data_IF_333316893952
#
_entry.id   IF_333316893952
#
_cell.length_a   1.000
_cell.length_b   1.000
_cell.length_c   1.000
_cell.angle_alpha   90.00
_cell.angle_beta   90.00
_cell.angle_gamma   90.00
#
_symmetry.space_group_name_H-M   'P 1'
#
loop_
_entity.id
_entity.type
_entity.pdbx_description
1 polymer ?
#
# COMPACT_ATOMS: atom_id res chain seq x y z
N UNK A 1 -6.39 -0.91 25.10
CA UNK A 1 -5.47 -2.76 25.47
C UNK A 1 -5.36 -3.40 24.34
N UNK A 2 -6.69 -3.53 23.61
CA UNK A 2 -6.60 -4.38 21.83
C UNK A 2 -5.22 -4.15 20.92
N UNK A 3 -4.65 -2.66 21.07
CA UNK A 3 -3.52 -2.72 20.49
C UNK A 3 -2.16 -2.84 20.64
N UNK A 4 -1.92 -2.65 22.03
CA UNK A 4 -0.48 -3.65 22.82
C UNK A 4 -0.49 -4.76 23.24
N UNK A 5 -2.04 -5.71 22.90
CA UNK A 5 -2.18 -7.17 22.25
C UNK A 5 -1.07 -7.52 21.15
N UNK A 6 -1.66 -6.77 19.79
CA UNK A 6 -1.26 -6.91 18.33
C UNK A 6 0.33 -6.81 18.31
N UNK A 7 0.65 -5.91 19.17
CA UNK A 7 2.38 -5.43 19.23
C UNK A 7 2.70 -6.74 19.89
N UNK A 8 2.46 -7.21 21.15
CA UNK A 8 3.01 -8.21 21.59
C UNK A 8 3.06 -9.80 20.12
N UNK A 9 1.87 -9.90 20.11
CA UNK A 9 1.73 -11.02 18.89
C UNK A 9 2.50 -10.91 17.76
N UNK A 10 2.45 -9.86 17.23
CA UNK A 10 3.34 -9.43 16.77
C UNK A 10 4.75 -9.68 16.40
N UNK A 11 5.34 -9.17 17.83
CA UNK A 11 6.59 -9.56 18.07
C UNK A 11 7.40 -10.77 17.74
N UNK A 12 6.42 -11.32 19.01
CA UNK A 12 6.34 -13.03 19.01
C UNK A 12 6.23 -13.71 17.95
N UNK A 13 5.62 -13.08 16.60
CA UNK A 13 5.45 -13.79 15.26
C UNK A 13 6.98 -13.66 14.62
N UNK A 14 7.34 -12.61 14.88
CA UNK A 14 8.43 -12.47 14.31
C UNK A 14 9.77 -13.18 15.20
N UNK A 15 9.61 -13.26 16.22
CA UNK A 15 10.75 -13.88 17.03
C UNK A 15 10.71 -15.26 16.71
N UNK A 16 9.28 -15.68 16.74
CA UNK A 16 8.89 -17.49 16.46
C UNK A 16 9.35 -17.67 15.10
N UNK A 17 8.89 -16.71 14.31
CA UNK A 17 9.28 -17.16 12.34
C UNK A 17 10.96 -17.02 12.30
N UNK A 18 11.61 -15.93 13.20
CA UNK A 18 13.18 -16.29 13.04
C UNK A 18 13.78 -17.07 13.94
N UNK A 19 13.26 -17.78 14.78
CA UNK A 19 13.63 -19.09 15.22
C UNK A 19 13.43 -20.18 14.81
N UNK A 20 12.25 -20.28 14.14
CA UNK A 20 12.47 -21.87 13.01
C UNK A 20 12.62 -21.54 11.37
N UNK A 21 13.52 -20.70 11.29
CA UNK A 21 13.90 -20.19 10.00
C UNK A 21 15.53 -20.88 9.89
N UNK A 22 15.72 -21.88 8.44
CA UNK A 22 16.78 -22.70 8.51
C UNK A 22 17.79 -21.16 8.11
N UNK A 23 19.37 -21.73 8.04
CA UNK A 23 20.30 -20.58 7.89
C UNK A 23 20.35 -20.04 6.35
N UNK A 24 20.25 -20.78 5.16
CA UNK A 24 19.45 -20.54 4.01
C UNK A 24 18.77 -19.89 3.66
N UNK A 25 17.53 -20.16 4.39
CA UNK A 25 16.17 -19.13 4.01
C UNK A 25 17.19 -17.75 4.85
N UNK A 26 17.50 -17.57 5.94
CA UNK A 26 17.45 -16.49 6.56
C UNK A 26 18.35 -15.91 5.72
N UNK A 27 19.45 -16.42 5.06
CA UNK A 27 20.27 -15.55 4.27
C UNK A 27 19.85 -14.90 3.16
N UNK A 28 19.24 -15.89 2.35
CA UNK A 28 17.94 -15.28 1.48
C UNK A 28 17.15 -13.93 1.72
N UNK A 29 16.71 -14.24 2.61
CA UNK A 29 15.84 -12.54 2.96
C UNK A 29 16.73 -12.09 3.75
N UNK A 30 17.32 -12.01 4.52
CA UNK A 30 18.26 -10.98 4.69
C UNK A 30 18.90 -9.97 3.52
N UNK A 31 19.54 -10.67 2.44
CA UNK A 31 19.59 -9.94 0.89
C UNK A 31 18.47 -8.96 0.48
N UNK A 32 17.10 -9.58 0.59
CA UNK A 32 15.65 -8.68 0.58
C UNK A 32 15.71 -7.54 1.18
N UNK A 33 15.51 -7.59 2.94
CA UNK A 33 15.69 -6.54 3.92
C UNK A 33 16.62 -5.88 4.00
N UNK A 34 18.41 -6.26 3.04
CA UNK A 34 19.15 -4.88 3.38
C UNK A 34 18.73 -3.79 2.32
N UNK A 35 17.76 -3.99 1.50
CA UNK A 35 17.61 -3.46 0.43
C UNK A 35 16.65 -2.50 0.82
N UNK A 36 15.44 -2.97 1.51
CA UNK A 36 14.33 -2.25 1.11
C UNK A 36 14.45 -1.70 3.01
N UNK A 37 14.67 -2.67 4.32
CA UNK A 37 14.56 -2.19 5.46
C UNK A 37 15.16 -1.19 5.52
N UNK A 38 16.42 -0.19 5.40
CA UNK A 38 16.44 1.11 5.71
C UNK A 38 16.01 1.84 5.27
N UNK A 39 15.24 1.96 3.99
CA UNK A 39 13.89 2.40 3.37
C UNK A 39 12.72 2.75 4.78
N UNK A 40 12.39 1.71 4.42
CA UNK A 40 10.86 1.27 5.26
C UNK A 40 11.39 1.58 6.44
N UNK A 41 12.46 1.83 7.55
CA UNK A 41 12.97 2.69 8.45
C UNK A 41 12.82 3.96 8.80
N UNK A 42 13.00 4.34 7.67
CA UNK A 42 12.79 6.26 7.56
C UNK A 42 11.76 6.73 7.87
N UNK A 43 10.49 6.34 8.12
CA UNK A 43 9.20 6.61 8.39
C UNK A 43 9.06 6.23 9.94
N UNK A 44 9.59 5.56 10.73
CA UNK A 44 9.84 5.04 11.86
C UNK A 44 10.96 5.84 12.24
N UNK A 45 11.72 6.13 11.87
CA UNK A 45 12.94 7.10 12.75
C UNK A 45 12.72 8.16 12.71
N UNK A 46 11.41 9.24 11.72
CA UNK A 46 11.14 9.97 11.99
C UNK A 46 9.89 10.00 12.50
N UNK A 47 9.27 9.58 13.16
CA UNK A 47 8.11 9.14 14.01
C UNK A 47 8.81 9.60 15.35
N UNK A 48 10.09 8.90 15.74
CA UNK A 48 10.96 8.50 16.66
C UNK A 48 11.41 10.25 16.97
N UNK A 49 11.94 11.08 15.82
CA UNK A 49 12.52 12.09 15.99
C UNK A 49 12.02 13.14 16.49
N UNK A 50 9.73 13.23 16.01
CA UNK A 50 8.88 13.68 16.22
C UNK A 50 8.83 13.59 17.65
N UNK A 51 8.80 12.73 18.24
CA UNK A 51 8.50 12.16 19.55
C UNK A 51 9.41 12.77 20.67
N UNK A 52 11.36 13.04 19.81
CA UNK A 52 11.83 13.39 20.92
C UNK A 52 11.98 15.14 20.92
N UNK A 53 11.86 15.36 22.69
CA UNK A 53 12.44 16.82 22.81
C UNK A 53 13.54 17.13 22.76
N UNK A 54 13.92 18.05 21.57
CA UNK A 54 14.89 18.27 21.00
C UNK A 54 14.99 20.00 21.33
N UNK A 55 15.52 20.81 22.24
CA UNK A 55 15.85 22.08 22.57
C UNK A 55 16.52 22.58 21.38
N UNK A 56 16.04 23.79 20.87
CA UNK A 56 15.94 24.61 19.81
C UNK A 56 15.24 24.51 18.30
N UNK A 57 14.59 23.26 18.22
CA UNK A 57 13.83 23.17 17.21
C UNK A 57 12.05 23.25 16.93
N UNK A 58 11.42 23.91 18.31
CA UNK A 58 10.35 24.23 18.45
C UNK A 58 9.77 25.15 17.16
N UNK A 59 8.94 23.72 16.83
CA UNK A 59 7.97 24.54 15.21
C UNK A 59 7.07 25.38 15.37
N UNK A 60 6.75 26.60 15.15
CA UNK A 60 5.91 27.44 15.73
C UNK A 60 4.40 26.33 15.43
N UNK A 61 3.82 26.51 16.42
CA UNK A 61 2.22 25.93 16.58
C UNK A 61 1.43 26.52 15.23
N UNK A 62 0.72 25.92 14.75
CA UNK A 62 0.08 26.03 13.83
C UNK A 62 -1.01 27.19 14.79
N UNK A 63 -1.56 28.02 13.70
CA UNK A 63 -2.24 29.23 14.10
C UNK A 63 -3.55 28.84 14.70
N UNK A 64 -4.13 28.48 16.16
CA UNK A 64 -4.79 27.93 16.86
C UNK A 64 -4.95 26.63 17.53
N UNK A 65 -3.71 25.72 17.71
CA UNK A 65 -2.75 25.10 18.73
C UNK A 65 -2.55 25.72 20.07
N UNK A 66 -1.28 24.97 20.91
CA UNK A 66 -1.55 24.13 22.21
C UNK A 66 -2.47 25.08 23.22
N UNK A 67 -2.38 26.19 23.30
CA UNK A 67 -3.60 27.10 23.97
C UNK A 67 -5.04 26.56 23.79
N UNK A 68 -5.19 25.66 22.96
CA UNK A 68 -6.67 24.91 23.45
C UNK A 68 -6.25 23.50 23.61
N UNK A 69 -5.28 22.54 24.06
CA UNK A 69 -5.27 21.26 24.04
C UNK A 69 -4.58 21.14 25.73
N UNK A 70 -4.10 22.73 26.56
CA UNK A 70 -3.69 22.50 27.32
C UNK A 70 -2.39 21.65 28.23
N UNK A 71 -1.54 21.50 27.58
CA UNK A 71 -0.19 21.22 27.68
C UNK A 71 0.69 22.12 27.12
N UNK A 72 1.45 22.53 27.84
CA UNK A 72 2.95 23.29 27.83
C UNK A 72 3.91 22.59 27.14
N UNK A 73 3.99 23.15 25.82
CA UNK A 73 5.04 23.50 24.01
C UNK A 73 5.94 23.78 24.64
N UNK A 74 6.90 23.00 25.31
CA UNK A 74 8.37 22.97 25.54
C UNK A 74 8.84 21.95 24.93
N UNK A 75 9.35 22.44 23.24
CA UNK A 75 10.53 21.72 22.68
C UNK A 75 10.48 20.23 21.82
N UNK A 76 9.06 19.72 21.42
CA UNK A 76 8.76 18.66 20.60
C UNK A 76 7.96 19.54 19.20
N UNK A 77 8.09 18.40 18.11
CA UNK A 77 7.96 18.43 17.31
C UNK A 77 6.31 18.70 16.60
N UNK A 78 6.01 17.04 17.28
CA UNK A 78 4.61 16.63 17.48
C UNK A 78 3.93 17.83 18.34
N UNK A 79 2.25 17.92 17.94
CA UNK A 79 1.10 18.72 18.60
C UNK A 79 0.86 17.56 19.37
N UNK A 80 0.65 16.20 19.45
CA UNK A 80 0.27 15.09 20.01
C UNK A 80 0.87 13.86 19.94
N UNK A 81 1.61 13.97 21.31
CA UNK A 81 2.78 13.23 21.32
C UNK A 81 2.07 11.30 21.53
N UNK A 82 0.50 11.29 22.19
CA UNK A 82 0.26 10.17 22.02
C UNK A 82 -0.49 9.72 20.67
N UNK A 83 -0.87 10.07 19.64
CA UNK A 83 -1.32 10.08 18.46
C UNK A 83 0.22 9.59 17.40
N UNK A 84 1.11 10.29 17.99
CA UNK A 84 2.55 10.15 16.89
C UNK A 84 2.71 8.65 17.60
N UNK A 85 2.82 8.34 19.03
CA UNK A 85 3.24 7.01 19.24
C UNK A 85 2.52 6.23 18.82
N UNK A 86 1.09 6.20 18.97
CA UNK A 86 0.28 5.31 18.29
C UNK A 86 0.37 5.26 16.48
N UNK A 87 0.71 6.02 15.92
CA UNK A 87 0.72 6.01 14.89
C UNK A 87 2.16 5.33 14.32
N UNK A 88 3.36 5.31 15.25
CA UNK A 88 4.43 4.50 15.37
C UNK A 88 4.35 3.04 15.22
N UNK A 89 3.81 2.56 16.50
CA UNK A 89 3.03 1.56 16.89
C UNK A 89 2.19 0.77 15.77
N UNK A 90 1.46 1.34 14.89
CA UNK A 90 0.62 0.48 13.75
C UNK A 90 1.76 0.63 12.75
N UNK A 91 2.57 1.54 12.38
CA UNK A 91 3.56 1.74 11.55
C UNK A 91 4.72 -0.10 11.37
N UNK A 92 5.08 -0.15 12.93
CA UNK A 92 5.58 -0.94 13.37
C UNK A 92 5.04 -2.39 12.93
N UNK A 93 4.19 -2.60 13.23
CA UNK A 93 2.77 -3.64 13.46
C UNK A 93 3.17 -4.07 11.62
N UNK A 94 2.85 -3.07 10.82
CA UNK A 94 2.19 -3.14 9.24
C UNK A 94 3.85 -3.30 8.67
N UNK A 95 4.82 -3.13 9.44
CA UNK A 95 6.27 -3.19 8.72
C UNK A 95 6.48 -5.29 9.39
N UNK A 96 6.12 -6.00 10.61
CA UNK A 96 6.36 -6.82 10.94
C UNK A 96 5.27 -7.64 10.13
N UNK A 97 4.04 -6.92 10.30
CA UNK A 97 3.52 -8.27 8.95
C UNK A 97 3.91 -8.58 7.13
N UNK A 98 4.67 -7.35 6.60
CA UNK A 98 5.32 -7.59 5.78
C UNK A 98 6.51 -8.51 5.73
N UNK A 99 7.15 -8.36 6.75
CA UNK A 99 8.21 -9.14 7.38
C UNK A 99 7.99 -11.13 6.93
N UNK A 100 6.72 -11.09 8.39
CA UNK A 100 6.25 -12.24 8.63
C UNK A 100 6.09 -12.88 7.27
N UNK A 101 4.73 -11.87 6.01
CA UNK A 101 4.28 -12.27 4.98
C UNK A 101 5.70 -13.15 4.17
N UNK A 102 6.37 -11.80 4.08
CA UNK A 102 7.83 -12.45 3.27
C UNK A 102 7.99 -13.74 3.97
N UNK A 103 8.62 -13.88 5.35
CA UNK A 103 8.92 -14.88 5.74
C UNK A 103 8.24 -16.13 5.65
N UNK A 104 6.99 -16.06 5.40
CA UNK A 104 6.17 -17.13 5.50
C UNK A 104 6.09 -17.90 3.93
N UNK A 105 5.87 -16.61 2.84
CA UNK A 105 5.91 -16.54 1.94
C UNK A 105 7.48 -17.19 0.72
N UNK A 106 8.15 -17.19 1.47
CA UNK A 106 9.65 -18.29 0.95
C UNK A 106 9.37 -19.44 0.37
N UNK A 107 8.46 -20.36 0.61
CA UNK A 107 7.67 -21.35 -0.17
C UNK A 107 7.39 -21.34 -0.68
N UNK A 108 7.13 -22.11 -2.26
CA UNK A 108 6.03 -21.37 -3.49
C UNK A 108 4.86 -22.04 -3.00
N UNK A 109 4.52 -22.86 -2.49
CA UNK A 109 3.50 -23.78 -1.87
C UNK A 109 2.89 -22.65 -0.88
N UNK A 110 3.68 -21.83 -0.16
CA UNK A 110 3.24 -21.00 1.05
C UNK A 110 2.57 -19.75 0.11
N UNK A 111 3.72 -19.56 -0.62
CA UNK A 111 3.50 -18.07 -2.06
C UNK A 111 2.33 -18.37 -2.40
N UNK A 112 2.17 -19.28 -3.35
CA UNK A 112 0.89 -19.40 -3.91
C UNK A 112 -1.04 -19.64 -2.44
N UNK A 113 -0.79 -19.93 -1.64
CA UNK A 113 -1.77 -20.05 -0.71
C UNK A 113 -2.16 -18.51 -0.48
N UNK A 114 -0.65 -18.10 0.26
CA UNK A 114 -1.06 -16.52 0.41
C UNK A 114 -1.98 -15.61 -1.16
N UNK A 115 -1.45 -16.23 -2.41
CA UNK A 115 -2.20 -15.18 -3.19
C UNK A 115 -3.21 -15.60 -3.30
N UNK A 116 -3.68 -16.72 -2.90
CA UNK A 116 -5.04 -17.35 -3.17
C UNK A 116 -6.01 -16.63 -2.23
N UNK A 117 -5.59 -16.43 -1.25
CA UNK A 117 -5.91 -15.99 0.41
C UNK A 117 -6.75 -14.66 -0.18
N UNK A 118 -5.47 -13.69 -0.25
CA UNK A 118 -5.66 -11.75 -1.16
C UNK A 118 -6.71 -12.21 -1.85
N UNK A 119 -6.66 -12.96 -2.86
CA UNK A 119 -7.39 -12.81 -3.65
C UNK A 119 -9.05 -13.14 -3.88
N UNK A 120 -8.95 -14.03 -2.64
CA UNK A 120 -10.69 -14.56 -2.30
C UNK A 120 -11.33 -13.62 -1.13
N UNK A 121 -10.09 -13.13 -0.60
CA UNK A 121 -10.35 -11.85 0.42
C UNK A 121 -11.11 -10.86 -0.36
N UNK A 122 -10.37 -9.84 -1.23
CA UNK A 122 -10.78 -8.91 -1.89
C UNK A 122 -11.79 -9.24 -2.89
N UNK A 123 -11.78 -10.57 -3.12
CA UNK A 123 -13.15 -10.56 -4.02
C UNK A 123 -14.18 -10.82 -3.05
N UNK A 124 -13.97 -10.96 -2.17
CA UNK A 124 -15.45 -11.00 -1.16
C UNK A 124 -16.11 -9.53 -0.28
N UNK A 125 -14.59 -8.68 -0.37
CA UNK A 125 -14.49 -7.46 -0.30
C UNK A 125 -15.05 -6.45 -1.79
N UNK A 126 -15.08 -6.87 -2.45
CA UNK A 126 -16.08 -6.73 -3.83
C UNK A 126 -17.32 -7.38 -3.82
N UNK A 127 -17.50 -8.43 -3.39
CA UNK A 127 -18.97 -9.08 -3.64
C UNK A 127 -20.07 -8.25 -2.57
N UNK A 128 -19.23 -8.42 -1.61
CA UNK A 128 -20.04 -7.24 -0.33
C UNK A 128 -20.04 -5.72 -0.86
N UNK A 129 -19.52 -5.33 -1.78
CA UNK A 129 -19.53 -3.41 -2.02
C UNK A 129 -20.54 -3.91 -3.29
N UNK A 130 -20.75 -4.63 -3.99
CA UNK A 130 -21.81 -4.90 -5.25
C UNK A 130 -23.09 -5.15 -4.25
N UNK A 131 -23.16 -5.91 -3.73
CA UNK A 131 -24.14 -6.57 -2.49
C UNK A 131 -24.85 -4.95 -1.82
N UNK A 132 -24.06 -4.23 -1.45
CA UNK A 132 -24.40 -2.88 -0.70
C UNK A 132 -24.83 -1.96 -1.90
N UNK A 133 -24.45 -1.75 -2.64
CA UNK A 133 -24.95 -0.58 -4.08
C UNK A 133 -26.20 -0.79 -4.56
N UNK A 134 -26.14 -2.34 -5.06
CA UNK A 134 -27.05 -3.09 -6.03
C UNK A 134 -28.29 -3.42 -5.23
N UNK A 135 -27.92 -4.00 -3.80
CA UNK A 135 -29.57 -4.40 -3.05
C UNK A 135 -29.90 -3.33 -2.55
N UNK A 136 -29.55 -1.70 -2.13
CA UNK A 136 -29.97 -0.95 -1.50
C UNK A 136 -29.65 -1.16 -0.14
N UNK A 137 -28.89 -1.59 0.43
CA UNK A 137 -28.47 -1.73 1.85
C UNK A 137 -27.29 -1.03 2.26
N UNK A 138 -27.52 -0.79 4.00
CA UNK A 138 -27.02 0.49 4.30
C UNK A 138 -25.66 -0.22 4.98
N UNK A 139 -25.71 -1.53 5.11
CA UNK A 139 -24.28 -2.27 6.45
C UNK A 139 -22.64 -1.58 6.15
N UNK A 140 -22.39 -0.85 4.87
CA UNK A 140 -21.17 0.03 4.87
C UNK A 140 -21.39 1.15 5.02
N UNK A 141 -22.26 1.50 5.26
CA UNK A 141 -22.38 3.43 6.01
C UNK A 141 -22.64 3.91 4.70
N UNK A 142 -22.63 4.78 4.70
CA UNK A 142 -22.39 6.39 3.30
C UNK A 142 -21.40 6.05 2.99
N UNK A 143 -22.10 6.19 1.06
CA UNK A 143 -21.06 5.72 0.08
C UNK A 143 -19.50 6.09 0.16
N UNK A 144 -19.60 7.55 0.18
CA UNK A 144 -18.65 7.98 0.93
C UNK A 144 -17.49 7.87 2.33
N UNK A 145 -18.22 7.02 3.32
CA UNK A 145 -17.51 6.28 4.09
C UNK A 145 -16.28 5.80 3.94
N UNK A 146 -15.37 5.88 5.16
CA UNK A 146 -14.10 5.34 5.39
C UNK A 146 -14.31 3.77 5.22
N UNK A 147 -15.41 3.29 5.53
CA UNK A 147 -15.34 1.98 5.72
C UNK A 147 -15.74 1.73 4.04
N UNK A 148 -16.69 2.24 3.44
CA UNK A 148 -16.95 1.77 1.89
C UNK A 148 -15.86 1.69 0.95
N UNK A 149 -14.68 2.88 0.87
CA UNK A 149 -13.93 3.25 0.28
C UNK A 149 -12.76 2.42 1.01
N UNK A 150 -12.37 1.72 1.82
CA UNK A 150 -11.74 0.99 2.08
C UNK A 150 -12.11 -0.38 1.44
N UNK A 151 -13.19 -1.01 1.18
CA UNK A 151 -13.72 -1.69 0.75
C UNK A 151 -13.30 -1.80 -0.72
N UNK A 152 -13.57 -0.53 -1.71
CA UNK A 152 -13.08 -0.29 -2.80
C UNK A 152 -12.16 -0.58 -3.19
N UNK A 153 -11.19 0.37 -2.38
CA UNK A 153 -9.35 -0.02 -2.37
C UNK A 153 -9.10 -1.16 -2.45
N UNK A 154 -9.83 -1.99 -1.72
CA UNK A 154 -9.65 -4.20 -1.61
C UNK A 154 -9.98 -4.19 -2.95
N UNK A 155 -11.30 -3.86 -3.65
CA UNK A 155 -11.68 -4.80 -4.63
C UNK A 155 -10.83 -3.89 -5.85
N UNK A 156 -10.04 -2.90 -5.43
CA UNK A 156 -8.97 -2.69 -7.13
C UNK A 156 -7.62 -3.33 -6.77
N UNK A 157 -7.49 -3.62 -5.46
CA UNK A 157 -5.88 -4.39 -4.61
C UNK A 157 -6.84 -5.92 -5.75
N UNK A 158 -7.73 -6.80 -5.57
CA UNK A 158 -8.07 -7.89 -5.94
C UNK A 158 -8.01 -7.81 -7.31
N UNK A 159 -8.43 -6.95 -8.51
CA UNK A 159 -8.10 -7.23 -9.54
C UNK A 159 -6.61 -7.33 -10.04
N UNK A 160 -5.43 -6.81 -8.93
CA UNK A 160 -4.18 -7.03 -9.44
C UNK A 160 -3.62 -8.83 -9.11
N UNK A 161 -4.24 -9.21 -8.09
CA UNK A 161 -4.20 -10.18 -7.47
C UNK A 161 -4.74 -11.15 -8.18
N UNK A 162 -6.18 -10.93 -8.40
CA UNK A 162 -6.83 -11.70 -9.32
C UNK A 162 -6.13 -11.92 -10.97
N UNK A 163 -5.71 -11.20 -11.52
CA UNK A 163 -4.67 -11.29 -12.50
C UNK A 163 -3.26 -12.21 -12.37
N UNK A 164 -2.65 -11.90 -11.11
CA UNK A 164 -1.34 -12.66 -11.02
C UNK A 164 -2.08 -14.23 -10.25
N UNK A 165 -2.93 -14.38 -9.95
CA UNK A 165 -3.73 -16.22 -9.59
C UNK A 165 -3.73 -16.32 -11.25
N UNK A 166 -4.84 -16.39 -11.70
CA UNK A 166 -4.91 -16.05 -13.02
C UNK A 166 -3.65 -16.84 -13.78
N UNK A 167 -2.88 -15.80 -14.19
CA UNK A 167 -1.23 -16.18 -14.68
C UNK A 167 -0.65 -16.99 -14.04
N UNK A 168 -0.55 -16.77 -12.67
CA UNK A 168 -0.05 -18.04 -11.99
C UNK A 168 -0.39 -19.30 -12.38
N UNK A 169 -1.78 -19.78 -12.72
CA UNK A 169 -2.63 -21.23 -12.99
C UNK A 169 -2.04 -21.23 -14.35
N UNK A 170 -2.09 -20.31 -14.97
CA UNK A 170 -1.53 -20.60 -16.63
C UNK A 170 -0.10 -20.64 -16.79
N UNK A 171 0.53 -20.63 -16.32
CA UNK A 171 2.39 -20.56 -15.96
C UNK A 171 2.27 -22.10 -15.76
N UNK A 172 1.63 -22.79 -14.77
CA UNK A 172 1.60 -24.03 -14.28
C UNK A 172 1.12 -25.07 -15.72
N UNK A 173 0.27 -24.69 -15.99
CA UNK A 173 -0.55 -25.63 -17.43
C UNK A 173 0.61 -25.45 -18.81
N UNK A 174 1.75 -24.32 -18.97
CA UNK A 174 2.14 -23.90 -20.03
C UNK A 174 3.85 -24.63 -19.43
N UNK A 175 4.13 -24.73 -18.36
CA UNK A 175 4.99 -25.48 -17.76
C UNK A 175 5.59 -27.49 -17.79
N UNK A 176 4.49 -27.91 -17.62
CA UNK A 176 4.28 -29.13 -17.46
C UNK A 176 3.79 -30.10 -18.55
N UNK A 177 4.50 -30.89 -19.35
CA UNK A 177 4.52 -32.12 -20.12
C UNK A 177 3.81 -32.65 -19.48
N UNK A 178 2.86 -33.20 -19.34
CA UNK A 178 2.21 -34.60 -19.26
C UNK A 178 1.66 -34.96 -17.44
N UNK A 179 2.10 -34.10 -16.88
CA UNK A 179 1.26 -34.66 -15.42
C UNK A 179 -0.31 -34.16 -15.11
N UNK A 180 -1.02 -35.24 -15.04
CA UNK A 180 -2.41 -35.67 -14.52
C UNK A 180 -2.69 -34.80 -13.62
N UNK A 181 -2.72 -33.33 -13.59
CA UNK A 181 -3.56 -32.64 -13.18
C UNK A 181 -4.99 -32.70 -13.67
N UNK A 182 -5.90 -32.95 -12.89
CA UNK A 182 -7.29 -33.23 -13.29
C UNK A 182 -7.61 -31.91 -13.81
N UNK A 183 -8.04 -31.80 -14.99
CA UNK A 183 -8.61 -30.73 -15.71
C UNK A 183 -9.30 -29.60 -15.00
N UNK A 184 -10.35 -30.75 -14.31
CA UNK A 184 -11.31 -29.98 -13.79
C UNK A 184 -10.63 -29.18 -12.14
N UNK A 185 -9.25 -29.35 -11.81
CA UNK A 185 -8.52 -28.73 -10.50
C UNK A 185 -8.02 -27.48 -10.58
N UNK A 186 -7.75 -27.45 -12.55
CA UNK A 186 -7.23 -26.34 -12.96
C UNK A 186 -8.23 -25.36 -13.47
N UNK A 187 -9.15 -25.90 -13.88
CA UNK A 187 -10.26 -25.30 -14.60
C UNK A 187 -11.04 -24.83 -13.19
N UNK A 188 -11.11 -24.88 -12.28
CA UNK A 188 -11.51 -24.49 -11.03
C UNK A 188 -10.94 -23.54 -10.49
N UNK A 189 -9.82 -23.19 -10.47
CA UNK A 189 -8.71 -22.33 -9.83
C UNK A 189 -8.60 -21.02 -11.43
N UNK A 190 -8.48 -21.33 -12.55
CA UNK A 190 -9.21 -20.67 -13.60
C UNK A 190 -10.21 -19.66 -13.68
N UNK A 191 -11.18 -20.66 -13.14
CA UNK A 191 -12.98 -19.82 -13.09
C UNK A 191 -12.52 -18.98 -11.97
N UNK A 192 -12.40 -19.40 -10.84
CA UNK A 192 -12.04 -18.91 -9.45
C UNK A 192 -11.73 -17.57 -9.76
N UNK A 193 -10.15 -17.89 -10.31
CA UNK A 193 -9.75 -16.41 -10.37
C UNK A 193 -10.44 -15.42 -11.83
N UNK A 194 -10.94 -15.38 -12.42
CA UNK A 194 -11.54 -15.02 -13.12
C UNK A 194 -12.74 -14.18 -12.96
N UNK A 195 -13.94 -15.05 -12.47
CA UNK A 195 -14.77 -14.89 -10.92
C UNK A 195 -14.43 -13.72 -9.99
N UNK A 196 -13.12 -13.66 -9.63
CA UNK A 196 -13.00 -12.78 -8.95
C UNK A 196 -12.40 -11.60 -10.05
N UNK A 197 -11.64 -11.25 -10.59
CA UNK A 197 -11.60 -10.85 -11.63
C UNK A 197 -13.07 -9.73 -11.80
N UNK A 198 -13.51 -10.54 -12.39
CA UNK A 198 -14.76 -10.08 -12.97
C UNK A 198 -15.48 -9.32 -11.57
N UNK A 199 -15.52 -9.97 -10.52
CA UNK A 199 -16.34 -9.15 -9.30
C UNK A 199 -15.85 -8.06 -8.96
N UNK A 200 -14.39 -7.83 -8.94
CA UNK A 200 -13.12 -6.56 -8.73
C UNK A 200 -13.66 -5.46 -10.12
N UNK A 201 -13.59 -6.37 -10.96
CA UNK A 201 -13.58 -5.25 -12.59
C UNK A 201 -15.13 -4.65 -12.58
N UNK A 202 -16.11 -5.24 -11.99
CA UNK A 202 -17.53 -4.94 -11.63
C UNK A 202 -17.88 -3.79 -10.40
N UNK A 203 -16.95 -3.89 -9.45
CA UNK A 203 -17.19 -2.91 -8.24
C UNK A 203 -16.23 -1.90 -8.30
N UNK A 204 -14.82 -1.79 -9.14
CA UNK A 204 -14.42 -0.74 -9.69
C UNK A 204 -14.99 0.09 -11.00
N UNK A 205 -14.81 -0.57 -11.95
CA UNK A 205 -15.47 0.06 -12.83
C UNK A 205 -17.43 0.51 -13.06
N UNK A 206 -17.78 -0.46 -12.70
CA UNK A 206 -19.38 0.02 -12.72
C UNK A 206 -19.91 0.86 -11.51
N UNK A 207 -19.50 0.62 -10.32
CA UNK A 207 -19.58 1.01 -9.15
C UNK A 207 -19.24 3.03 -8.58
N UNK A 208 -17.76 3.02 -8.39
CA UNK A 208 -17.45 4.10 -8.01
C UNK A 208 -16.50 4.93 -9.65
N UNK A 209 -16.31 4.23 -10.86
CA UNK A 209 -15.93 5.28 -11.77
C UNK A 209 -14.64 6.17 -11.48
N UNK A 210 -13.82 6.66 -12.88
CA UNK A 210 -12.83 7.79 -12.74
C UNK A 210 -11.41 7.28 -12.15
N UNK A 211 -11.07 7.99 -10.88
CA UNK A 211 -9.58 7.71 -10.77
C UNK A 211 -9.29 6.53 -9.86
N UNK A 212 -10.41 5.59 -9.23
CA UNK A 212 -9.89 4.04 -9.51
C UNK A 212 -10.29 3.10 -9.91
N UNK A 213 -11.01 3.66 -11.12
CA UNK A 213 -10.54 2.83 -12.43
C UNK A 213 -9.10 2.85 -13.25
N UNK A 214 -8.84 4.81 -13.42
CA UNK A 214 -7.35 4.59 -13.24
C UNK A 214 -6.10 3.98 -12.48
N UNK A 215 -6.38 3.79 -11.19
CA UNK A 215 -5.55 3.48 -10.01
C UNK A 215 -5.40 1.81 -10.69
N UNK A 216 -6.78 0.96 -10.80
CA UNK A 216 -7.10 -0.32 -10.57
C UNK A 216 -6.15 -0.10 -12.21
N UNK A 217 -6.26 0.09 -13.06
CA UNK A 217 -5.86 0.03 -14.80
C UNK A 217 -4.57 0.26 -14.64
N UNK A 218 -3.92 1.16 -14.15
CA UNK A 218 -2.68 1.33 -13.88
C UNK A 218 -1.61 0.07 -12.82
N UNK A 219 -2.33 -0.23 -11.86
CA UNK A 219 -1.98 -1.58 -11.45
C UNK A 219 -1.95 -2.86 -11.98
N UNK A 220 -2.96 -2.64 -12.83
CA UNK A 220 -2.84 -4.03 -13.93
C UNK A 220 -2.13 -3.99 -14.96
N UNK A 221 -1.70 -2.71 -15.56
CA UNK A 221 -0.85 -2.48 -16.68
C UNK A 221 0.30 -2.63 -16.01
N UNK A 222 0.98 -1.92 -14.91
CA UNK A 222 2.23 -2.55 -14.36
C UNK A 222 2.65 -3.86 -14.46
N UNK A 223 1.47 -5.26 -13.65
CA UNK A 223 1.28 -5.78 -13.48
C UNK A 223 2.08 -6.42 -15.24
N UNK A 224 0.97 -6.44 -16.23
CA UNK A 224 0.94 -6.93 -17.77
C UNK A 224 1.85 -6.27 -18.25
N UNK A 225 2.86 -5.57 -18.12
CA UNK A 225 4.33 -5.10 -18.31
C UNK A 225 5.15 -5.75 -18.43
N UNK A 226 4.91 -6.11 -16.72
CA UNK A 226 6.38 -6.65 -16.37
C UNK A 226 6.15 -8.01 -16.90
N UNK A 227 4.82 -8.78 -17.22
CA UNK A 227 5.07 -10.05 -17.88
C UNK A 227 5.39 -9.95 -19.36
N UNK A 228 4.84 -9.22 -20.02
CA UNK A 228 5.10 -9.06 -21.24
C UNK A 228 6.36 -8.62 -21.71
N UNK A 229 7.51 -8.20 -20.65
CA UNK A 229 8.69 -7.70 -21.27
C UNK A 229 9.52 -8.71 -20.64
N UNK A 230 9.31 -9.90 -19.46
CA UNK A 230 9.90 -10.96 -19.31
C UNK A 230 9.55 -12.05 -20.70
N UNK A 231 8.13 -12.13 -21.69
CA UNK A 231 7.67 -12.64 -22.42
C UNK A 231 8.69 -12.50 -23.41
N UNK A 232 9.20 -11.41 -23.80
CA UNK A 232 10.00 -10.79 -25.06
C UNK A 232 11.53 -10.79 -25.32
N UNK A 233 12.19 -11.39 -23.65
CA UNK A 233 13.38 -11.60 -23.42
C UNK A 233 14.23 -10.11 -24.11
N UNK A 234 13.75 -9.07 -24.31
CA UNK A 234 14.37 -7.91 -24.28
C UNK A 234 14.75 -7.50 -22.64
N UNK A 235 15.94 -7.72 -22.23
CA UNK A 235 16.15 -7.38 -20.60
C UNK A 235 16.91 -5.86 -20.56
N UNK A 236 17.17 -5.10 -21.97
CA UNK A 236 17.49 -3.86 -21.97
C UNK A 236 16.53 -2.42 -22.29
N UNK A 237 15.36 -2.70 -22.28
CA UNK A 237 13.94 -2.08 -22.37
C UNK A 237 13.44 -1.95 -21.01
N UNK A 238 13.83 -2.77 -19.92
CA UNK A 238 12.86 -3.22 -19.29
C UNK A 238 12.83 -2.37 -17.48
N UNK A 239 13.86 -1.47 -18.03
CA UNK A 239 13.78 -0.60 -16.58
C UNK A 239 13.48 0.79 -17.09
N UNK A 240 13.25 1.17 -18.51
CA UNK A 240 12.59 2.28 -19.09
C UNK A 240 11.19 1.99 -19.08
N UNK A 241 11.19 1.03 -19.62
CA UNK A 241 9.60 0.78 -19.58
C UNK A 241 8.50 0.26 -18.45
N UNK A 242 9.41 -0.33 -17.24
CA UNK A 242 8.77 -0.09 -15.88
C UNK A 242 8.92 1.96 -15.41
N UNK A 243 10.04 2.49 -15.69
CA UNK A 243 9.56 3.74 -15.46
C UNK A 243 8.62 4.83 -16.38
N UNK A 244 8.33 4.01 -17.56
CA UNK A 244 7.06 4.51 -18.46
C UNK A 244 6.10 4.45 -18.02
N UNK A 245 5.86 3.13 -16.99
CA UNK A 245 5.23 2.71 -16.40
C UNK A 245 4.55 3.62 -15.02
N UNK A 246 5.41 4.35 -14.97
CA UNK A 246 5.68 4.45 -13.73
C UNK A 246 5.49 6.54 -13.80
N UNK A 247 5.85 6.38 -15.32
CA UNK A 247 5.57 7.79 -15.44
C UNK A 247 4.22 7.90 -15.89
N UNK A 248 2.95 7.32 -15.66
CA UNK A 248 1.72 7.35 -15.81
C UNK A 248 1.33 8.16 -14.71
N UNK A 249 2.24 8.61 -13.34
CA UNK A 249 2.04 9.20 -12.80
C UNK A 249 2.13 10.52 -13.15
N UNK A 250 2.77 11.50 -13.80
CA UNK A 250 3.19 12.48 -14.47
C UNK A 250 2.47 12.77 -15.34
N UNK A 251 1.72 12.01 -16.46
CA UNK A 251 0.47 11.75 -17.39
C UNK A 251 -0.72 12.11 -16.89
N UNK A 252 -0.91 11.28 -15.80
CA UNK A 252 -2.27 12.27 -14.72
C UNK A 252 -1.74 13.06 -13.96
N UNK A 253 -0.39 13.20 -13.71
CA UNK A 253 -0.36 15.47 -13.27
C UNK A 253 -0.40 15.79 -14.31
N UNK A 254 -0.19 15.41 -15.73
CA UNK A 254 0.22 16.27 -16.85
C UNK A 254 -1.79 16.68 -17.43
N UNK A 255 -2.42 15.77 -17.05
CA UNK A 255 -3.84 15.45 -17.86
C UNK A 255 -4.40 16.52 -16.28
N UNK A 256 -4.07 16.56 -15.39
CA UNK A 256 -4.58 17.06 -14.26
C UNK A 256 -4.50 18.49 -14.14
N UNK A 257 -2.99 18.88 -15.04
CA UNK A 257 -2.86 20.39 -15.08
C UNK A 257 -4.02 20.75 -16.24
N UNK A 258 -4.42 20.29 -17.42
CA UNK A 258 -5.66 20.70 -17.79
C UNK A 258 -6.88 20.92 -17.81
N UNK A 259 -7.50 20.55 -16.26
CA UNK A 259 -8.86 20.90 -16.27
C UNK A 259 -8.23 21.69 -14.41
N UNK A 260 -8.80 23.13 -15.41
CA UNK A 260 -9.34 24.01 -14.34
C UNK A 260 -8.72 24.16 -12.49
N UNK A 261 -8.15 23.74 -11.56
CA UNK A 261 -7.93 23.54 -10.44
C UNK A 261 -7.18 24.44 -9.91
N UNK A 262 -6.94 25.43 -9.36
CA UNK A 262 -5.44 25.87 -9.00
C UNK A 262 -5.42 25.83 -7.27
N UNK A 263 -5.31 24.50 -7.19
CA UNK A 263 -5.08 23.78 -6.18
C UNK A 263 -3.92 22.94 -5.55
N UNK A 264 -3.38 22.73 -4.19
CA UNK A 264 -2.96 21.80 -4.39
C UNK A 264 -2.88 19.97 -4.56
N UNK A 265 -1.41 20.04 -4.92
CA UNK A 265 -1.71 18.23 -5.75
C UNK A 265 -2.12 17.26 -4.66
N UNK A 266 -2.43 17.23 -3.41
CA UNK A 266 -3.09 16.22 -2.47
C UNK A 266 -4.32 16.36 -2.55
N UNK A 267 -4.95 17.49 -3.09
CA UNK A 267 -6.04 17.83 -2.56
C UNK A 267 -6.98 17.84 -3.63
N UNK A 268 -6.64 17.69 -4.80
CA UNK A 268 -6.99 17.86 -6.36
C UNK A 268 -7.84 16.64 -6.93
N UNK A 269 -7.72 15.44 -6.25
CA UNK A 269 -8.48 14.55 -6.47
C UNK A 269 -9.01 14.08 -5.13
N UNK A 270 -9.35 14.67 -4.41
CA UNK A 270 -10.35 14.40 -3.08
C UNK A 270 -11.36 14.12 -3.46
N UNK A 271 -11.98 12.64 -3.40
CA UNK A 271 -13.45 12.37 -2.72
C UNK A 271 -14.13 12.42 -2.00
N UNK A 272 -14.03 13.86 -0.91
CA UNK A 272 -14.49 14.63 0.16
C UNK A 272 -15.56 15.36 -0.03
N UNK A 273 -16.42 15.94 0.89
CA UNK A 273 -17.11 16.95 0.91
C UNK A 273 -16.36 18.03 0.66
N UNK A 274 -16.97 19.49 0.25
CA UNK A 274 -16.42 20.39 -0.09
C UNK A 274 -16.05 21.28 0.71
N UNK A 275 -16.65 21.14 2.16
CA UNK A 275 -16.23 21.60 3.35
C UNK A 275 -15.17 21.00 3.95
N UNK A 276 -15.05 19.36 4.05
CA UNK A 276 -13.66 18.94 4.21
C UNK A 276 -12.74 18.89 3.54
N UNK A 277 -12.51 19.72 2.41
CA UNK A 277 -11.74 20.21 1.35
C UNK A 277 -11.09 21.39 2.08
N UNK A 278 -12.10 22.08 2.20
CA UNK A 278 -11.49 23.57 2.35
C UNK A 278 -11.18 23.92 4.14
N UNK A 279 -11.29 23.21 5.03
CA UNK A 279 -10.86 22.99 6.20
C UNK A 279 -9.31 22.67 5.89
N UNK A 280 -9.01 20.99 5.46
CA UNK A 280 -7.99 20.65 4.91
C UNK A 280 -7.21 21.76 3.83
N UNK A 281 -7.39 22.17 3.54
CA UNK A 281 -6.93 23.36 2.64
C UNK A 281 -6.19 24.51 3.25
N UNK A 282 -7.13 24.88 4.64
CA UNK A 282 -6.67 25.50 5.53
C UNK A 282 -5.79 24.92 6.57
N UNK A 283 -5.97 24.02 6.76
CA UNK A 283 -4.51 23.38 7.48
C UNK A 283 -3.85 23.06 6.95
N UNK A 284 -3.25 23.15 5.67
CA UNK A 284 -2.45 22.18 4.65
C UNK A 284 -1.48 23.58 4.65
N UNK A 285 -1.80 25.23 4.50
CA UNK A 285 -1.63 26.81 4.34
C UNK A 285 -0.51 26.54 5.23
N UNK A 286 -1.20 26.45 6.87
CA UNK A 286 -0.65 26.75 8.29
C UNK A 286 0.49 25.00 8.25
N UNK A 287 0.61 24.38 7.13
CA UNK A 287 1.36 23.28 8.21
C UNK A 287 2.65 23.43 8.14
N UNK A 288 3.62 23.46 8.71
CA UNK A 288 5.13 23.43 8.74
C UNK A 288 6.02 22.50 7.93
N UNK A 289 7.34 23.07 7.50
CA UNK A 289 8.01 21.99 6.71
C UNK A 289 8.07 20.64 7.22
N UNK A 290 8.15 20.24 8.04
CA UNK A 290 8.53 19.25 9.57
C UNK A 290 7.35 18.44 9.50
N UNK A 291 5.99 19.14 9.26
CA UNK A 291 4.98 18.67 9.60
C UNK A 291 4.28 18.24 11.23
N UNK A 292 3.17 18.71 11.54
CA UNK A 292 2.74 18.43 12.72
C UNK A 292 2.53 17.17 13.99
N UNK A 293 3.53 16.54 13.60
CA UNK A 293 3.31 14.64 14.01
C UNK A 293 2.70 14.30 13.60
N UNK A 294 2.95 12.79 13.52
CA UNK A 294 2.22 11.77 12.50
C UNK A 294 0.88 11.40 13.69
N UNK A 295 -0.24 10.95 12.94
CA UNK A 295 -1.79 10.66 13.20
C UNK A 295 -2.48 11.59 13.68
N UNK A 296 -1.65 13.17 13.83
CA UNK A 296 -2.47 14.37 14.58
C UNK A 296 -3.16 15.03 13.86
N UNK A 297 -3.87 14.51 12.42
CA UNK A 297 -4.55 14.97 11.60
C UNK A 297 -5.91 15.64 11.79
N UNK A 298 -6.23 14.63 12.48
CA UNK A 298 -7.93 14.03 13.37
C UNK A 298 -8.33 15.08 14.35
N UNK A 299 -6.98 15.36 14.98
CA UNK A 299 -7.16 16.26 16.43
C UNK A 299 -6.82 17.78 15.92
N UNK A 300 -5.66 17.81 14.71
CA UNK A 300 -5.45 19.48 13.85
C UNK A 300 -6.90 19.71 13.55
N UNK A 301 -7.94 18.67 12.97
CA UNK A 301 -9.15 19.10 12.00
C UNK A 301 -10.10 19.34 13.07
N UNK A 302 -10.51 18.89 14.41
CA UNK A 302 -11.41 19.59 15.46
C UNK A 302 -11.25 21.20 15.52
N UNK A 303 -9.83 21.11 15.70
CA UNK A 303 -9.45 22.83 15.54
C UNK A 303 -9.89 24.11 15.00
N UNK A 304 -9.87 23.65 13.37
CA UNK A 304 -9.64 24.17 12.00
C UNK A 304 -11.28 24.16 11.81
N UNK A 305 -12.43 23.54 12.55
CA UNK A 305 -13.86 23.50 12.05
C UNK A 305 -14.47 24.88 12.67
N UNK A 306 -15.17 25.35 12.18
CA UNK A 306 -16.61 26.97 12.32
C UNK A 306 -17.72 25.61 13.50
N UNK A 307 -17.61 25.90 14.39
CA UNK A 307 -18.45 24.96 16.00
C UNK A 307 -20.04 24.73 14.91
N UNK A 308 -20.34 23.38 14.29
CA UNK A 308 -21.53 22.96 14.59
C UNK A 308 -21.12 21.81 13.45
N UNK A 309 -20.64 21.87 12.19
CA UNK A 309 -20.95 20.61 11.45
C UNK A 309 -20.61 19.49 12.14
N UNK A 310 -21.13 17.86 11.42
CA UNK A 310 -20.39 17.05 11.99
C UNK A 310 -19.82 16.00 10.81
N UNK A 311 -19.19 17.18 10.17
CA UNK A 311 -18.17 16.70 9.30
C UNK A 311 -17.52 15.23 9.48
N UNK A 312 -17.04 14.67 8.55
CA UNK A 312 -16.09 13.64 8.50
C UNK A 312 -14.67 13.86 9.12
N UNK A 313 -14.34 13.00 10.25
CA UNK A 313 -13.12 13.26 11.26
C UNK A 313 -11.91 12.43 10.39
N UNK A 314 -11.86 12.51 8.97
CA UNK A 314 -10.56 11.89 8.70
C UNK A 314 -10.24 12.94 7.22
N UNK A 315 -9.04 12.83 7.14
CA UNK A 315 -8.16 13.43 6.04
C UNK A 315 -9.22 13.20 4.58
N UNK A 316 -9.46 14.18 3.48
CA UNK A 316 -10.10 14.09 2.22
C UNK A 316 -9.14 13.07 1.53
N UNK A 317 -8.01 13.17 1.46
CA UNK A 317 -6.88 12.30 0.96
C UNK A 317 -6.10 11.64 2.10
N UNK A 318 -5.04 9.96 1.44
CA UNK A 318 -3.62 9.75 2.37
C UNK A 318 -2.98 10.92 2.02
N UNK A 319 -2.24 11.77 1.14
CA UNK A 319 -1.57 12.09 0.82
C UNK A 319 -1.75 13.83 1.30
N UNK A 320 -2.97 14.06 1.51
CA UNK A 320 -2.86 14.91 2.61
C UNK A 320 -2.93 14.62 3.98
N UNK A 321 -3.40 13.67 4.36
CA UNK A 321 -2.56 13.28 6.22
C UNK A 321 -0.98 13.55 6.06
N UNK A 322 -0.65 12.78 4.71
CA UNK A 322 1.12 12.92 4.83
C UNK A 322 1.57 13.73 4.89
N UNK A 323 1.05 14.78 4.17
CA UNK A 323 1.45 16.29 4.00
C UNK A 323 1.34 16.85 5.08
N UNK A 324 0.49 17.32 5.86
CA UNK A 324 -0.22 17.56 7.27
C UNK A 324 0.88 17.35 8.14
N UNK A 325 1.04 15.84 8.46
CA UNK A 325 1.90 14.97 9.89
C UNK A 325 3.44 14.94 9.70
N UNK A 326 3.77 15.01 7.96
CA UNK A 326 4.84 14.80 7.90
C UNK A 326 6.10 16.03 7.62
N UNK A 327 4.98 16.82 6.84
CA UNK A 327 5.27 18.17 6.22
C UNK A 327 5.10 18.06 4.35
N UNK A 328 5.02 19.42 3.91
CA UNK A 328 4.98 19.28 2.62
C UNK A 328 5.54 18.74 2.22
N UNK A 329 7.04 18.31 2.04
CA UNK A 329 7.56 17.30 1.15
C UNK A 329 7.33 15.80 1.05
N UNK A 330 7.11 15.59 2.25
CA UNK A 330 6.37 14.25 3.05
C UNK A 330 5.65 13.26 1.56
N UNK A 331 4.68 13.83 0.72
CA UNK A 331 3.80 12.98 0.08
C UNK A 331 4.62 12.85 -1.49
N UNK A 332 5.60 13.77 -1.56
CA UNK A 332 6.72 13.39 -2.43
C UNK A 332 7.94 12.15 -2.46
N UNK A 333 8.49 12.13 -1.25
CA UNK A 333 8.97 11.31 -0.43
C UNK A 333 7.96 10.31 -0.85
N UNK A 334 7.32 9.84 -0.37
CA UNK A 334 6.39 8.58 -0.47
C UNK A 334 6.13 8.40 -2.22
N UNK A 335 5.75 9.04 -3.07
CA UNK A 335 5.74 8.86 -4.10
C UNK A 335 6.85 8.19 -4.48
N UNK A 336 8.42 9.02 -4.55
CA UNK A 336 9.60 8.26 -4.76
C UNK A 336 10.04 7.13 -4.34
N UNK A 337 9.77 6.76 -3.00
CA UNK A 337 9.68 5.27 -2.03
C UNK A 337 8.39 4.41 -2.53
N UNK A 338 7.36 5.00 -3.47
CA UNK A 338 6.51 4.19 -3.94
C UNK A 338 7.40 3.27 -5.30
N UNK A 339 7.57 4.41 -5.84
CA UNK A 339 7.91 4.28 -7.52
C UNK A 339 9.34 3.66 -7.02
N UNK A 340 10.44 3.56 -6.81
CA UNK A 340 11.61 2.43 -6.09
C UNK A 340 10.94 1.46 -5.44
N UNK A 341 10.34 1.27 -4.82
CA UNK A 341 9.91 0.16 -4.54
C UNK A 341 9.20 -1.04 -5.49
N UNK A 342 8.19 -0.27 -6.52
CA UNK A 342 7.79 -1.20 -7.66
C UNK A 342 8.77 -1.34 -8.43
N UNK A 343 10.19 -0.48 -8.61
CA UNK A 343 10.86 -0.75 -9.01
C UNK A 343 11.57 -2.00 -9.31
N UNK A 344 12.02 -2.09 -7.61
CA UNK A 344 12.74 -3.25 -6.82
C UNK A 344 11.98 -4.45 -7.13
N UNK A 345 10.65 -4.62 -7.25
CA UNK A 345 9.71 -5.52 -6.98
C UNK A 345 9.74 -6.01 -8.72
N UNK A 346 9.59 -5.09 -9.78
CA UNK A 346 9.51 -5.08 -10.63
C UNK A 346 10.72 -5.91 -11.19
N UNK A 347 11.42 -5.26 -10.91
CA UNK A 347 13.14 -6.16 -11.19
C UNK A 347 13.21 -7.79 -10.57
N UNK A 348 13.08 -7.89 -9.60
CA UNK A 348 12.81 -9.18 -8.99
C UNK A 348 12.00 -9.75 -9.81
N UNK A 349 10.76 -9.49 -10.18
CA UNK A 349 10.07 -10.70 -11.28
C UNK A 349 10.62 -10.97 -12.50
N UNK A 350 11.96 -9.83 -13.07
CA UNK A 350 12.02 -10.16 -14.31
C UNK A 350 13.41 -11.11 -14.37
N UNK A 351 14.38 -11.03 -13.07
CA UNK A 351 15.40 -11.90 -12.98
C UNK A 351 15.13 -13.31 -12.21
N UNK A 352 13.98 -13.44 -12.32
CA UNK A 352 13.12 -14.51 -11.60
C UNK A 352 13.16 -15.36 -12.73
N UNK A 353 13.61 -16.60 -13.24
CA UNK A 353 12.80 -17.79 -13.87
C UNK A 353 11.72 -18.72 -14.00
N UNK A 354 11.21 -18.18 -12.45
CA UNK A 354 10.13 -19.33 -11.75
C UNK A 354 8.94 -17.99 -11.56
N UNK A 355 7.78 -17.99 -11.75
CA UNK A 355 6.63 -17.65 -11.01
C UNK A 355 6.81 -16.19 -11.06
N UNK A 356 7.12 -15.16 -11.85
CA UNK A 356 7.16 -13.71 -11.77
C UNK A 356 5.94 -12.90 -11.41
N UNK A 357 4.97 -13.75 -11.12
CA UNK A 357 3.66 -12.78 -11.07
C UNK A 357 3.58 -12.38 -9.73
N UNK A 358 3.75 -13.12 -8.47
CA UNK A 358 3.74 -12.47 -7.15
C UNK A 358 4.46 -11.33 -7.29
N UNK A 359 5.75 -10.98 -7.81
CA UNK A 359 6.72 -9.83 -7.58
C UNK A 359 6.00 -8.94 -8.65
N UNK A 360 5.06 -9.18 -9.41
CA UNK A 360 4.87 -8.01 -10.36
C UNK A 360 3.42 -7.65 -9.95
N UNK A 361 2.79 -8.50 -9.31
CA UNK A 361 1.41 -8.20 -8.64
C UNK A 361 1.62 -7.19 -7.40
N UNK A 362 3.07 -7.36 -6.83
CA UNK A 362 2.87 -6.42 -5.31
C UNK A 362 3.33 -5.28 -6.38
N UNK A 363 4.21 -5.54 -7.08
CA UNK A 363 4.51 -4.02 -7.65
C UNK A 363 3.44 -3.05 -8.36
N UNK A 364 2.76 -3.97 -9.08
CA UNK A 364 1.17 -3.36 -9.43
C UNK A 364 0.25 -3.13 -8.48
N UNK A 365 0.10 -3.67 -7.02
CA UNK A 365 -0.12 -2.61 -5.79
C UNK A 365 0.08 -1.39 -5.63
N UNK A 366 1.69 -1.54 -5.25
CA UNK A 366 1.82 -0.31 -4.90
C UNK A 366 1.74 1.06 -5.65
N UNK A 367 1.34 0.81 -7.10
CA UNK A 367 1.27 1.76 -8.23
C UNK A 367 -0.09 1.89 -7.52
N UNK A 368 -0.54 0.68 -7.43
CA UNK A 368 -2.43 1.19 -7.77
C UNK A 368 -2.78 1.93 -6.50
N UNK A 369 -1.72 1.72 -5.15
CA UNK A 369 -1.92 2.38 -3.72
C UNK A 369 -1.58 3.66 -3.94
N UNK A 370 -0.57 3.94 -4.37
CA UNK A 370 -0.15 5.56 -4.85
C UNK A 370 -1.34 6.21 -5.52
N UNK A 371 -2.08 5.91 -5.97
CA UNK A 371 -3.02 6.81 -7.25
C UNK A 371 -4.37 6.73 -6.04
N UNK A 372 -4.36 5.51 -5.43
CA UNK A 372 -5.84 5.56 -4.60
C UNK A 372 -5.34 6.76 -3.02
N UNK A 373 -4.15 6.79 -2.70
CA UNK A 373 -4.12 7.61 -1.76
C UNK A 373 -4.18 9.17 -2.14
N UNK A 374 -3.92 9.60 -3.60
CA UNK A 374 -4.54 10.78 -3.83
C UNK A 374 -6.29 10.66 -4.19
N UNK A 375 -6.85 10.06 -4.13
CA UNK A 375 -8.59 9.65 -4.06
C UNK A 375 -9.21 10.13 -3.21
N UNK A 376 -8.60 9.38 -1.73
CA UNK A 376 -9.12 9.29 -0.38
C UNK A 376 -8.02 8.85 0.62
N UNK A 377 -8.54 8.57 1.84
CA UNK A 377 -7.79 8.16 3.00
C UNK A 377 -8.13 6.68 3.16
N UNK A 378 -8.69 5.88 1.97
CA UNK A 378 -8.89 4.58 2.12
C UNK A 378 -7.47 3.33 2.78
N UNK A 379 -5.87 3.86 1.82
CA UNK A 379 -4.94 3.67 1.95
C UNK A 379 -4.81 3.43 3.59
N UNK A 380 -4.82 4.10 4.49
CA UNK A 380 -4.67 4.20 5.93
C UNK A 380 -5.61 3.20 6.40
N UNK A 381 -7.10 2.94 6.27
CA UNK A 381 -7.44 2.00 6.69
C UNK A 381 -6.86 0.84 7.52
N UNK A 382 -6.84 -0.16 8.50
CA UNK A 382 -6.24 -1.39 8.93
C UNK A 382 -6.28 -2.56 8.19
N UNK A 383 -7.51 -2.40 6.78
CA UNK A 383 -7.68 -3.68 6.37
C UNK A 383 -7.25 -3.47 4.88
N UNK A 384 -7.05 -2.25 4.34
CA UNK A 384 -6.31 -1.98 3.27
C UNK A 384 -4.79 -2.30 3.32
N UNK A 385 -4.01 -1.40 4.84
CA UNK A 385 -2.82 -1.62 5.10
C UNK A 385 -2.45 -3.03 5.53
N UNK A 386 -3.28 -4.05 5.61
CA UNK A 386 -3.24 -5.33 6.05
C UNK A 386 -2.86 -5.88 4.85
N UNK A 387 -3.92 -5.93 3.72
CA UNK A 387 -3.70 -6.80 2.36
C UNK A 387 -2.63 -5.84 1.36
N UNK A 388 -2.26 -4.40 1.82
CA UNK A 388 -1.04 -3.69 1.15
C UNK A 388 -0.05 -4.69 1.58
N UNK A 389 0.35 -4.86 3.03
CA UNK A 389 1.90 -5.29 3.76
C UNK A 389 1.93 -6.61 3.41
N UNK A 390 0.80 -7.17 3.42
CA UNK A 390 0.70 -8.71 2.89
C UNK A 390 1.13 -8.78 1.32
N UNK A 391 0.60 -8.42 0.94
CA UNK A 391 0.87 -8.39 -0.85
C UNK A 391 2.66 -7.92 -1.28
N UNK A 392 2.99 -6.81 -0.21
CA UNK A 392 4.39 -6.50 -0.11
C UNK A 392 4.95 -7.49 0.38
N UNK A 393 4.64 -7.84 1.24
CA UNK A 393 5.55 -9.23 1.96
C UNK A 393 5.90 -10.77 0.74
N UNK A 394 4.60 -10.75 0.05
CA UNK A 394 4.89 -11.74 -0.75
C UNK A 394 5.49 -11.44 -1.51
N UNK A 395 5.74 -10.36 -2.39
CA UNK A 395 6.53 -9.80 -4.11
C UNK A 395 7.87 -10.04 -3.31
N UNK A 396 8.01 -9.10 -2.25
CA UNK A 396 9.26 -9.51 -1.63
C UNK A 396 9.92 -10.27 -1.15
N UNK A 397 9.44 -11.50 -1.04
CA UNK A 397 9.90 -12.52 -0.55
C UNK A 397 10.26 -13.61 -1.90
N UNK A 398 9.11 -13.64 -2.61
CA UNK A 398 9.33 -13.71 -4.18
C UNK A 398 10.45 -13.37 -5.31
N UNK A 399 10.89 -11.82 -5.19
CA UNK A 399 11.62 -11.34 -5.73
C UNK A 399 12.79 -11.60 -5.89
N UNK A 400 13.38 -13.06 -5.06
CA UNK A 400 14.49 -13.04 -5.17
C UNK A 400 15.36 -14.72 -5.79
N UNK A 401 16.29 -14.32 -6.71
CA UNK A 401 16.71 -15.68 -7.07
C UNK A 401 17.67 -16.46 -6.20
N UNK A 402 17.62 -17.92 -6.19
CA UNK A 402 17.95 -19.03 -5.35
C UNK A 402 19.09 -19.37 -6.16
N UNK A 403 19.31 -18.95 -7.35
CA UNK A 403 20.98 -19.72 -8.00
C UNK A 403 22.27 -19.13 -7.39
N UNK A 404 22.53 -18.61 -6.87
CA UNK A 404 24.15 -18.51 -6.52
C UNK A 404 24.42 -18.91 -5.18
N UNK A 405 23.28 -19.88 -4.84
CA UNK A 405 23.82 -21.06 -3.82
C UNK A 405 24.46 -22.41 -3.67
N UNK A 406 25.10 -22.08 -5.26
CA UNK A 406 25.43 -23.80 -5.75
C UNK A 406 26.67 -23.23 -6.83
N UNK A 407 27.42 -22.08 -6.24
CA UNK A 407 28.00 -21.69 -7.44
C UNK A 407 29.50 -21.11 -6.93
N UNK A 408 30.13 -22.40 -6.02
CA UNK A 408 31.98 -22.22 -6.26
C UNK A 408 32.01 -22.91 -4.74
N UNK A 409 32.26 -24.04 -4.52
CA UNK A 409 32.98 -25.17 -3.94
C UNK A 409 35.05 -24.69 -4.62
N UNK A 410 35.41 -24.43 -3.38
CA UNK A 410 37.00 -24.42 -4.75
C UNK A 410 37.32 -25.78 -4.92
N UNK A 411 37.22 -25.98 -6.40
CA UNK A 411 38.22 -27.44 -7.26
C UNK A 411 39.20 -26.84 -6.92
N UNK A 412 40.32 -26.63 -6.28
CA UNK A 412 41.54 -26.70 -6.20
C UNK A 412 42.01 -27.50 -5.19
#
# INVERSE_FOLDING_TARGET
MIRGGLLVVVGASVALSAATMSSGDASRLGRSLIQVLPIALIPAAWMVVQLLPIPGISVPAPIGGPASLGEPVTGRMTVDSAATAMALGSYLVMLSIVLTSAMLTLQRRSAAWMLSLLTTVTAGMALASIVHDVGGMTFLGDPRGTLRTAFDTAAAIGSVTALASAAAAGARFEGGRGSRLNGLALFRRISGALLALLLCAVAVGYLQGGLLLVAAASGALTFGVVLAVRRTGRTGWVGALLVAAGLGVPGMLLAAQGGSGSGPLALRFAQASPENIAVARRILADTPLTGSGAGTFTGLQAAYRDGGDPGSATAPTAMTAVAVEFGIAAPWIVIVLALWAAAVLGRGALRRARDPAYAAAAAGCVVLLTFTAFRDASVTSPGVTMLAALALGLGLAQSQDGSIALGRGPGV
#
